data_IF_154061490984
#
_entry.id   IF_154061490984
#
_cell.length_a   1.000
_cell.length_b   1.000
_cell.length_c   1.000
_cell.angle_alpha   90.00
_cell.angle_beta   90.00
_cell.angle_gamma   90.00
#
_symmetry.space_group_name_H-M   'P 1'
#
loop_
_entity.id
_entity.type
_entity.pdbx_description
1 polymer ?
#
# COMPACT_ATOMS: atom_id res chain seq x y z
N UNK A 1 -9.87 22.24 23.29
CA UNK A 1 -9.57 21.00 23.62
C UNK A 1 -8.02 21.37 22.57
N UNK A 2 -7.52 20.90 24.36
CA UNK A 2 -5.47 20.72 23.37
C UNK A 2 -5.36 20.73 21.98
N UNK A 3 -4.26 21.46 21.57
CA UNK A 3 -3.98 21.96 20.08
C UNK A 3 -3.34 20.44 20.14
N UNK A 4 -3.95 19.62 18.75
CA UNK A 4 -3.52 18.88 18.01
C UNK A 4 -2.23 18.86 17.56
N UNK A 5 -1.30 18.41 16.98
CA UNK A 5 -0.44 18.75 16.73
C UNK A 5 -0.27 19.33 15.15
N UNK A 6 0.50 19.96 14.70
CA UNK A 6 0.99 20.63 13.62
C UNK A 6 0.64 19.93 12.50
N UNK A 7 0.01 20.51 11.47
CA UNK A 7 -0.43 19.72 10.41
C UNK A 7 1.11 19.17 9.64
N UNK A 8 2.02 20.07 9.73
CA UNK A 8 3.69 19.86 8.75
C UNK A 8 3.84 18.80 9.79
N UNK A 9 4.18 18.37 11.57
CA UNK A 9 4.56 17.65 11.97
C UNK A 9 4.15 15.91 11.02
N UNK A 10 3.13 15.95 11.24
CA UNK A 10 2.43 14.80 10.39
C UNK A 10 2.47 14.74 9.53
N UNK A 11 3.00 15.51 8.32
CA UNK A 11 3.08 15.63 6.94
C UNK A 11 5.04 15.08 6.64
N UNK A 12 5.65 15.39 7.80
CA UNK A 12 7.16 15.34 7.74
C UNK A 12 7.34 13.51 8.18
N UNK A 13 6.45 13.07 9.49
CA UNK A 13 6.67 11.92 9.71
C UNK A 13 5.82 10.71 8.49
N UNK A 14 4.89 11.11 7.67
CA UNK A 14 4.46 10.16 6.56
C UNK A 14 5.65 10.88 5.33
N UNK A 15 6.36 11.35 5.16
CA UNK A 15 7.25 11.57 4.14
C UNK A 15 8.46 10.20 4.44
N UNK A 16 8.63 10.76 5.78
CA UNK A 16 10.14 9.52 6.50
C UNK A 16 9.62 8.21 6.35
N UNK A 17 8.16 7.91 6.32
CA UNK A 17 8.07 6.81 6.35
C UNK A 17 7.75 6.29 4.44
N UNK A 18 7.30 7.03 3.55
CA UNK A 18 7.80 6.87 2.57
C UNK A 18 9.25 6.52 2.04
N UNK A 19 9.97 7.43 2.32
CA UNK A 19 11.22 6.75 2.32
C UNK A 19 12.10 5.41 2.44
N UNK A 20 11.42 5.84 3.87
CA UNK A 20 11.63 4.72 4.51
C UNK A 20 11.65 2.86 3.70
N UNK A 21 10.32 3.22 3.44
CA UNK A 21 9.07 2.33 3.12
C UNK A 21 10.52 1.60 1.52
N UNK A 22 10.99 2.87 0.53
CA UNK A 22 11.48 2.90 -0.39
C UNK A 22 12.90 2.06 -0.38
N UNK A 23 13.47 2.42 0.85
CA UNK A 23 14.67 1.81 1.18
C UNK A 23 14.31 0.57 1.66
N UNK A 24 13.53 -0.34 2.15
CA UNK A 24 13.50 -1.41 2.86
C UNK A 24 12.93 -2.09 0.87
N UNK A 25 11.94 -1.44 0.04
CA UNK A 25 11.57 -2.30 -0.61
C UNK A 25 13.02 -2.81 -2.08
N UNK A 26 13.40 -1.61 -1.98
CA UNK A 26 14.73 -1.48 -2.67
C UNK A 26 15.80 -2.50 -2.68
N UNK A 27 15.86 -2.63 -1.06
CA UNK A 27 17.13 -3.07 -0.64
C UNK A 27 16.94 -4.97 -0.81
N UNK A 28 15.32 -5.30 -0.37
CA UNK A 28 14.58 -6.60 -0.82
C UNK A 28 14.56 -7.01 -2.38
N UNK A 29 14.63 -6.04 -3.46
CA UNK A 29 14.20 -6.27 -4.29
C UNK A 29 15.92 -6.58 -5.21
N UNK A 30 16.79 -5.34 -4.65
CA UNK A 30 18.34 -5.60 -5.20
C UNK A 30 18.90 -6.95 -4.45
N UNK A 31 18.32 -7.54 -3.24
CA UNK A 31 19.05 -8.72 -2.77
C UNK A 31 19.01 -10.04 -3.60
N UNK A 32 17.55 -9.86 -4.13
CA UNK A 32 17.04 -11.25 -5.00
C UNK A 32 17.32 -10.61 -6.49
N UNK A 33 17.74 -10.10 -7.16
CA UNK A 33 18.22 -9.59 -8.49
C UNK A 33 19.55 -9.55 -8.38
N UNK A 34 20.16 -9.44 -7.42
CA UNK A 34 22.13 -9.63 -7.63
C UNK A 34 22.43 -10.81 -7.14
N UNK A 35 21.89 -11.47 -6.19
CA UNK A 35 22.66 -12.77 -5.42
C UNK A 35 22.06 -13.50 -5.63
N UNK A 36 20.55 -14.26 -6.43
CA UNK A 36 19.77 -14.85 -6.29
C UNK A 36 19.18 -15.18 -7.43
N UNK A 37 19.88 -14.27 -8.74
CA UNK A 37 18.99 -14.62 -10.23
C UNK A 37 17.77 -14.98 -10.40
N UNK A 38 16.78 -14.54 -9.58
CA UNK A 38 15.76 -15.19 -9.55
C UNK A 38 14.40 -14.57 -10.77
N UNK A 39 13.30 -15.11 -11.28
CA UNK A 39 12.43 -13.96 -11.39
C UNK A 39 11.86 -13.30 -10.86
N UNK A 40 11.62 -11.58 -11.12
CA UNK A 40 10.83 -11.53 -10.59
C UNK A 40 9.13 -11.86 -10.22
N UNK A 41 8.68 -12.01 -8.95
CA UNK A 41 7.73 -12.36 -8.27
C UNK A 41 6.61 -11.52 -8.09
N UNK A 42 5.50 -11.79 -8.53
CA UNK A 42 4.77 -10.98 -8.86
C UNK A 42 3.84 -9.90 -7.58
N UNK A 43 4.84 -10.78 -6.34
CA UNK A 43 4.84 -10.05 -5.00
C UNK A 43 5.46 -8.87 -5.27
N UNK A 44 6.30 -9.11 -5.61
CA UNK A 44 7.33 -7.76 -6.00
C UNK A 44 7.17 -6.02 -6.23
N UNK A 45 6.24 -6.84 -7.86
CA UNK A 45 5.15 -5.94 -8.30
C UNK A 45 4.35 -4.75 -7.59
N UNK A 46 3.92 -5.45 -6.53
CA UNK A 46 2.68 -4.67 -5.50
C UNK A 46 3.24 -4.15 -4.49
N UNK A 47 4.65 -4.46 -4.12
CA UNK A 47 5.27 -3.57 -3.45
C UNK A 47 5.72 -1.99 -3.83
N UNK A 48 6.36 -2.29 -5.14
CA UNK A 48 6.14 -0.90 -5.96
C UNK A 48 4.81 -0.39 -6.24
N UNK A 49 3.69 -1.13 -6.35
CA UNK A 49 2.50 -0.59 -6.90
C UNK A 49 1.95 0.51 -5.61
N UNK A 50 2.06 -0.38 -4.12
CA UNK A 50 1.50 -0.09 -2.75
C UNK A 50 2.83 1.73 -2.69
N UNK A 51 3.83 1.45 -2.99
CA UNK A 51 4.42 2.45 -2.84
C UNK A 51 4.33 3.64 -3.70
N UNK A 52 3.71 3.24 -4.84
CA UNK A 52 3.83 4.20 -5.76
C UNK A 52 2.36 5.15 -4.82
N UNK A 53 1.82 4.24 -4.73
CA UNK A 53 0.08 4.83 -4.27
C UNK A 53 0.37 5.56 -2.90
N UNK A 54 0.92 5.32 -2.16
CA UNK A 54 1.48 6.38 -0.84
C UNK A 54 2.44 7.39 -1.23
N UNK A 55 3.26 7.18 -2.06
CA UNK A 55 4.20 8.47 -2.77
C UNK A 55 3.04 9.80 -3.36
N UNK A 56 1.92 9.26 -4.34
CA UNK A 56 0.92 9.90 -5.17
C UNK A 56 -0.03 10.67 -3.92
N UNK A 57 -0.08 10.09 -2.75
CA UNK A 57 -1.05 10.18 -1.66
C UNK A 57 -0.35 11.51 -0.79
N UNK A 58 1.06 10.99 -0.61
CA UNK A 58 1.87 12.37 -0.07
C UNK A 58 2.06 13.34 -1.06
N UNK A 59 2.11 13.35 -2.14
CA UNK A 59 1.98 14.66 -2.88
C UNK A 59 1.08 15.90 -2.78
N UNK A 60 -0.25 15.19 -2.58
CA UNK A 60 -1.39 15.98 -2.70
C UNK A 60 -1.15 16.26 -1.21
N UNK A 61 -0.63 15.65 -0.31
CA UNK A 61 -1.07 16.52 1.29
C UNK A 61 0.00 17.72 1.37
N UNK A 62 1.32 17.56 0.79
CA UNK A 62 1.90 18.90 0.51
C UNK A 62 0.96 19.99 -0.33
N UNK A 63 0.71 19.89 -0.84
CA UNK A 63 -0.07 20.99 -2.07
C UNK A 63 -1.08 21.66 -0.95
N UNK A 64 -1.71 20.48 -0.64
CA UNK A 64 -2.70 21.34 0.96
C UNK A 64 -2.51 21.81 2.18
N UNK A 65 -1.42 21.41 2.34
CA UNK A 65 -0.21 22.15 3.37
C UNK A 65 0.05 23.59 2.80
N UNK A 66 0.29 23.60 1.53
CA UNK A 66 1.00 24.82 0.90
C UNK A 66 -0.21 25.83 0.81
N UNK A 67 -1.30 25.55 0.76
CA UNK A 67 -2.25 26.12 0.53
C UNK A 67 -2.79 26.65 1.76
N UNK A 68 -2.40 26.21 3.10
CA UNK A 68 -2.92 26.82 4.45
C UNK A 68 -3.93 25.76 4.65
N UNK A 69 -4.74 24.64 4.16
CA UNK A 69 -6.07 24.50 4.41
C UNK A 69 -5.60 23.08 5.60
N UNK A 70 -4.84 23.01 6.01
CA UNK A 70 -4.40 22.06 7.13
C UNK A 70 -4.25 22.52 8.81
N UNK A 71 -4.51 23.69 9.02
CA UNK A 71 -4.76 24.42 10.36
C UNK A 71 -5.48 23.71 11.34
N UNK A 72 -5.55 23.61 12.01
CA UNK A 72 -6.49 22.75 13.04
C UNK A 72 -7.77 23.37 13.67
N UNK A 73 -7.59 24.64 13.38
CA UNK A 73 -9.48 25.19 13.46
C UNK A 73 -10.25 25.15 11.92
N UNK A 74 -9.97 24.53 11.24
CA UNK A 74 -10.87 24.27 9.63
C UNK A 74 -11.18 22.90 9.80
N UNK A 75 -12.33 23.14 9.60
CA UNK A 75 -13.36 21.78 9.33
C UNK A 75 -13.10 21.46 7.83
N UNK A 76 -12.56 19.80 7.82
CA UNK A 76 -12.74 18.78 6.81
C UNK A 76 -13.70 19.32 5.44
N UNK A 77 -14.77 20.12 5.78
CA UNK A 77 -15.83 20.37 4.40
C UNK A 77 -15.51 21.97 4.05
N UNK A 78 -13.78 22.64 4.22
CA UNK A 78 -13.58 23.85 4.16
C UNK A 78 -14.64 25.07 4.31
N UNK A 79 -15.51 24.89 5.08
CA UNK A 79 -16.62 25.60 5.75
C UNK A 79 -16.12 26.90 6.02
N UNK A 80 -15.40 26.61 7.34
CA UNK A 80 -14.36 27.91 7.98
C UNK A 80 -12.98 28.44 7.29
N UNK A 81 -12.89 28.31 6.07
CA UNK A 81 -11.95 29.10 5.13
C UNK A 81 -12.27 29.97 4.76
N UNK A 82 -12.00 31.37 5.09
CA UNK A 82 -11.92 32.42 4.52
C UNK A 82 -10.91 33.16 3.73
N UNK A 83 -11.00 32.36 2.35
CA UNK A 83 -9.79 32.32 1.44
C UNK A 83 -10.43 32.85 0.11
N UNK A 84 -9.85 33.90 -0.36
CA UNK A 84 -9.80 34.28 -1.81
C UNK A 84 -10.71 33.00 -2.83
N UNK A 85 -11.86 33.60 -3.66
CA UNK A 85 -12.98 32.82 -3.56
C UNK A 85 -12.38 31.73 -5.28
N UNK A 86 -11.15 32.01 -6.29
CA UNK A 86 -10.50 31.55 -6.93
C UNK A 86 -10.05 30.21 -6.33
N UNK A 87 -9.31 30.34 -4.93
CA UNK A 87 -8.32 29.09 -4.36
C UNK A 87 -9.78 28.19 -3.74
N UNK A 88 -10.51 29.08 -3.62
CA UNK A 88 -12.05 27.71 -3.00
C UNK A 88 -12.48 26.80 -4.11
N UNK A 89 -12.65 27.04 -4.95
CA UNK A 89 -13.24 26.76 -6.55
C UNK A 89 -12.09 25.79 -6.94
N UNK A 90 -10.70 26.13 -6.74
CA UNK A 90 -9.98 24.94 -7.49
C UNK A 90 -9.86 23.80 -6.55
N UNK A 91 -9.73 24.19 -4.76
CA UNK A 91 -9.79 23.53 -4.04
C UNK A 91 -10.86 22.01 -4.01
N UNK A 92 -11.97 23.25 -3.71
CA UNK A 92 -13.35 22.23 -4.16
C UNK A 92 -13.75 21.41 -5.74
N UNK A 93 -12.86 21.47 -6.64
CA UNK A 93 -12.73 20.85 -7.95
C UNK A 93 -11.70 19.35 -7.98
N UNK A 94 -10.62 19.93 -7.21
CA UNK A 94 -9.76 19.11 -6.98
C UNK A 94 -9.61 17.71 -5.72
N UNK A 95 -10.71 18.17 -4.58
CA UNK A 95 -11.33 17.62 -3.54
C UNK A 95 -12.11 15.98 -4.26
N UNK A 96 -12.99 16.31 -4.98
CA UNK A 96 -14.08 15.00 -5.30
C UNK A 96 -13.00 13.99 -6.38
N UNK A 97 -12.31 14.28 -7.27
CA UNK A 97 -11.27 13.67 -7.91
C UNK A 97 -10.32 12.68 -7.17
N UNK A 98 -10.03 13.29 -5.95
CA UNK A 98 -8.56 13.00 -5.23
C UNK A 98 -9.54 11.83 -4.50
N UNK A 99 -10.79 12.16 -3.86
CA UNK A 99 -11.40 11.26 -2.84
C UNK A 99 -11.30 9.89 -3.88
N UNK A 100 -12.16 10.16 -4.51
CA UNK A 100 -12.39 8.90 -5.19
C UNK A 100 -10.99 7.82 -6.49
N UNK A 101 -9.96 8.69 -6.45
CA UNK A 101 -8.73 8.10 -6.97
C UNK A 101 -8.59 7.00 -5.33
N UNK A 102 -8.23 7.89 -4.03
CA UNK A 102 -8.10 7.53 -3.10
C UNK A 102 -8.76 6.28 -2.75
N UNK A 103 -10.15 6.10 -2.76
CA UNK A 103 -11.24 5.28 -2.43
C UNK A 103 -10.59 3.74 -3.86
N UNK A 104 -10.32 4.29 -4.91
CA UNK A 104 -10.06 3.24 -5.65
C UNK A 104 -8.90 2.47 -6.16
N UNK A 105 -7.46 3.74 -5.52
CA UNK A 105 -6.37 2.44 -5.02
C UNK A 105 -6.17 1.59 -4.04
N UNK A 106 -7.17 1.90 -2.93
CA UNK A 106 -7.45 1.39 -1.58
C UNK A 106 -7.96 -0.01 -2.18
N UNK A 107 -9.37 -0.21 -2.87
CA UNK A 107 -10.23 -1.10 -2.82
C UNK A 107 -8.91 -1.85 -4.10
N UNK A 108 -8.12 -1.42 -5.27
CA UNK A 108 -7.86 -2.06 -6.31
C UNK A 108 -6.67 -3.30 -5.16
N UNK A 109 -5.80 -2.36 -3.91
CA UNK A 109 -5.04 -3.35 -3.04
C UNK A 109 -5.65 -4.21 -2.48
N UNK A 110 -6.98 -4.09 -2.44
CA UNK A 110 -7.83 -5.15 -1.08
C UNK A 110 -7.99 -6.29 -2.34
N UNK A 111 -8.53 -6.19 -3.42
CA UNK A 111 -8.86 -6.74 -4.13
C UNK A 111 -7.78 -7.56 -4.57
N UNK A 112 -6.83 -7.67 -4.70
CA UNK A 112 -5.49 -8.25 -5.39
C UNK A 112 -4.94 -8.78 -3.44
N UNK A 113 -4.93 -8.37 -2.79
CA UNK A 113 -4.30 -9.16 -1.54
C UNK A 113 -5.59 -10.24 -1.42
N UNK A 114 -6.47 -10.03 -1.60
CA UNK A 114 -7.60 -11.32 -1.20
C UNK A 114 -7.39 -12.23 -2.25
N UNK A 115 -6.94 -11.81 -3.66
CA UNK A 115 -6.95 -13.12 -4.49
C UNK A 115 -5.20 -13.25 -4.52
N UNK A 116 -4.17 -13.02 -3.96
CA UNK A 116 -3.16 -13.50 -3.54
C UNK A 116 -2.58 -14.49 -2.74
N UNK A 117 -4.03 -14.06 -1.43
CA UNK A 117 -4.30 -14.89 -0.19
C UNK A 117 -5.09 -15.77 -0.84
N UNK A 118 -5.84 -16.13 -1.84
CA UNK A 118 -6.41 -17.38 -2.34
C UNK A 118 -5.62 -18.44 -2.78
N UNK A 119 -4.32 -17.56 -3.70
CA UNK A 119 -3.62 -18.18 -4.11
C UNK A 119 -2.92 -19.14 -3.37
N UNK A 120 -2.31 -18.27 -2.63
CA UNK A 120 -1.25 -19.24 -1.10
C UNK A 120 -1.98 -20.20 -0.41
N UNK A 121 -3.04 -20.31 -0.39
CA UNK A 121 -3.84 -21.19 0.45
C UNK A 121 -4.38 -22.51 -0.25
N UNK A 122 -4.58 -22.28 -1.81
CA UNK A 122 -4.80 -23.24 -2.63
C UNK A 122 -2.95 -23.96 -3.21
N UNK A 123 -2.24 -22.87 -3.15
CA UNK A 123 -1.08 -23.95 -3.25
C UNK A 123 -0.27 -24.81 -1.73
N UNK A 124 -1.00 -24.13 -0.79
CA UNK A 124 -0.58 -24.71 0.85
C UNK A 124 -1.49 -25.97 0.69
N UNK A 125 -3.03 -25.94 0.35
CA UNK A 125 -3.70 -27.28 0.02
C UNK A 125 -3.30 -28.35 -0.36
N UNK A 126 -2.31 -27.72 -1.76
CA UNK A 126 -1.65 -28.93 -3.14
C UNK A 126 -0.45 -29.40 -3.04
N UNK A 127 0.12 -28.85 -1.78
CA UNK A 127 1.18 -28.90 -1.29
C UNK A 127 1.79 -30.11 0.03
N UNK A 128 0.26 -29.70 1.04
CA UNK A 128 -0.01 -30.77 2.01
C UNK A 128 -1.02 -31.59 1.73
N UNK A 129 -1.59 -32.05 0.60
CA UNK A 129 -1.79 -32.92 -0.01
C UNK A 129 -1.32 -33.77 -0.72
N UNK A 130 -0.27 -34.22 -1.33
CA UNK A 130 0.53 -35.04 -1.55
C UNK A 130 1.74 -35.78 -1.28
N UNK A 131 1.35 -35.38 0.55
CA UNK A 131 2.27 -36.37 1.64
C UNK A 131 1.80 -37.72 1.76
N UNK A 132 0.29 -37.75 1.93
CA UNK A 132 -0.27 -39.15 2.03
C UNK A 132 -0.27 -40.37 1.44
N UNK A 133 -0.34 -39.84 0.09
CA UNK A 133 -0.10 -41.04 -0.71
C UNK A 133 1.14 -41.21 -0.84
N UNK A 134 2.45 -40.69 -0.83
CA UNK A 134 3.79 -40.97 -1.07
C UNK A 134 3.52 -41.83 0.23
N UNK A 135 3.44 -42.02 0.97
CA UNK A 135 3.82 -43.06 2.24
C UNK A 135 3.12 -43.72 2.26
N UNK A 136 1.64 -43.98 1.70
CA UNK A 136 1.30 -45.51 1.33
C UNK A 136 1.74 -46.54 0.11
N UNK A 137 2.33 -45.75 -1.05
CA UNK A 137 2.87 -46.48 -2.00
C UNK A 137 4.74 -46.96 -1.27
N UNK A 138 5.24 -46.33 -0.31
CA UNK A 138 6.02 -46.98 0.02
C UNK A 138 5.98 -47.56 1.21
N UNK A 139 5.33 -48.00 1.97
CA UNK A 139 4.50 -49.07 3.25
C UNK A 139 3.76 -50.20 2.49
N UNK A 140 3.18 -50.59 1.07
CA UNK A 140 3.03 -51.53 0.55
C UNK A 140 4.08 -52.36 -0.30
N UNK A 141 5.11 -51.43 -0.91
CA UNK A 141 6.40 -51.81 -1.54
C UNK A 141 7.02 -52.61 -0.61
N UNK A 142 7.10 -52.07 0.81
CA UNK A 142 7.97 -52.83 1.94
C UNK A 142 7.07 -53.93 2.34
N UNK A 143 5.93 -53.94 2.79
CA UNK A 143 5.22 -55.67 2.60
C UNK A 143 5.34 -56.41 1.68
N UNK A 144 5.64 -56.14 -0.06
CA UNK A 144 5.76 -57.07 -0.66
C UNK A 144 7.22 -57.77 -1.05
N UNK A 145 8.32 -56.86 -0.10
CA UNK A 145 9.49 -58.04 -0.48
C UNK A 145 9.79 -58.43 0.98
#
# INVERSE_FOLDING_TARGET
>A
MPAGPSGVVVLTVIYVLIVVSAIIIGARIYLRLAIQKQRLVAADWLRISAWCTAFVTGFFDILYAKEGVLHPGINYTLSNWDAPLEQQIRMRKLFPPFMVMRRLMVWIVVVYCVCAYIVTISLQLFLCYPIEQNWYYSTIARDII
#
